data_IF_900187190002
#
_entry.id   IF_900187190002
#
_cell.length_a   1.000
_cell.length_b   1.000
_cell.length_c   1.000
_cell.angle_alpha   90.00
_cell.angle_beta   90.00
_cell.angle_gamma   90.00
#
_symmetry.space_group_name_H-M   'P 1'
#
loop_
_entity.id
_entity.type
_entity.pdbx_description
1 polymer ?
#
# COMPACT_ATOMS: atom_id res chain seq x y z
N UNK A 1 -11.84 -9.73 -14.48
CA UNK A 1 -11.05 -9.07 -13.79
C UNK A 1 -9.51 -9.52 -14.32
N UNK A 2 -8.79 -8.22 -14.62
CA UNK A 2 -7.53 -8.77 -15.53
C UNK A 2 -6.37 -8.39 -14.33
N UNK A 3 -5.43 -10.17 -14.20
CA UNK A 3 -4.56 -9.81 -13.47
C UNK A 3 -3.11 -10.26 -13.79
N UNK A 4 -2.58 -9.34 -13.76
CA UNK A 4 -0.99 -8.91 -14.52
C UNK A 4 0.32 -9.37 -13.59
N UNK A 5 1.42 -9.66 -13.97
CA UNK A 5 2.81 -9.53 -13.30
C UNK A 5 3.46 -8.37 -13.62
N UNK A 6 3.82 -7.65 -12.55
CA UNK A 6 4.56 -6.50 -12.84
C UNK A 6 6.32 -6.55 -11.82
N UNK A 7 7.03 -6.10 -12.25
CA UNK A 7 8.72 -6.41 -11.25
C UNK A 7 8.55 -4.80 -11.57
N UNK A 8 8.97 -4.55 -10.01
CA UNK A 8 8.87 -2.58 -9.61
C UNK A 8 10.07 -2.81 -9.32
N UNK A 9 11.02 -1.45 -9.67
CA UNK A 9 12.13 -1.15 -8.73
C UNK A 9 12.09 -0.52 -7.25
N UNK A 10 13.20 -0.36 -6.79
CA UNK A 10 12.80 0.13 -5.51
C UNK A 10 12.14 1.08 -5.33
N UNK A 11 11.14 1.20 -4.44
CA UNK A 11 10.03 2.29 -4.03
C UNK A 11 11.10 2.94 -3.01
N UNK A 12 10.74 4.35 -2.50
CA UNK A 12 10.92 5.50 -1.63
C UNK A 12 9.75 6.19 -1.62
N UNK A 13 8.88 5.84 0.04
CA UNK A 13 7.84 6.32 0.47
C UNK A 13 7.96 6.85 1.91
N UNK A 14 7.22 8.12 2.04
CA UNK A 14 6.96 8.84 3.02
C UNK A 14 5.77 8.70 3.69
N UNK A 15 5.48 8.75 4.93
CA UNK A 15 4.13 8.88 5.61
C UNK A 15 4.16 8.79 6.37
N UNK A 16 2.41 8.08 7.17
CA UNK A 16 2.55 7.39 8.39
C UNK A 16 2.49 5.90 8.76
N UNK A 17 2.95 5.75 9.70
CA UNK A 17 2.92 3.94 10.02
C UNK A 17 1.50 4.32 11.42
N UNK A 18 0.50 3.37 10.45
CA UNK A 18 -1.30 3.28 11.38
C UNK A 18 -0.44 2.10 12.52
N UNK A 19 -0.67 2.17 13.56
CA UNK A 19 -0.30 0.63 14.74
C UNK A 19 -0.89 0.80 15.78
N UNK A 20 -2.01 -0.24 15.56
CA UNK A 20 -3.37 -0.33 16.80
C UNK A 20 -3.49 -1.33 16.64
N UNK A 21 -4.64 -1.62 17.35
CA UNK A 21 -5.69 -2.52 17.36
C UNK A 21 -6.26 -3.24 16.43
N UNK A 22 -6.61 -4.60 15.89
CA UNK A 22 -7.06 -4.88 14.75
C UNK A 22 -8.29 -4.06 14.13
N UNK A 23 -9.17 -3.59 15.68
CA UNK A 23 -10.31 -3.39 15.15
C UNK A 23 -10.36 -1.82 14.75
N UNK A 24 -9.31 -1.33 15.35
CA UNK A 24 -9.53 0.25 15.05
C UNK A 24 -8.79 1.07 13.75
N UNK A 25 -7.99 0.03 13.05
CA UNK A 25 -7.41 -0.21 11.28
C UNK A 25 -8.30 0.79 10.73
N UNK A 26 -9.76 0.58 10.35
CA UNK A 26 -11.09 1.21 9.85
C UNK A 26 -11.21 2.40 10.19
N UNK A 27 -10.25 2.84 11.17
CA UNK A 27 -11.13 4.12 12.03
C UNK A 27 -9.28 5.13 11.79
N UNK A 28 -8.47 4.04 12.06
CA UNK A 28 -7.17 4.57 11.74
C UNK A 28 -6.73 5.41 10.57
N UNK A 29 -6.82 3.91 9.52
CA UNK A 29 -6.09 4.49 8.19
C UNK A 29 -6.66 5.50 7.22
N UNK A 30 -8.13 5.65 7.38
CA UNK A 30 -8.81 6.99 7.16
C UNK A 30 -8.21 8.37 7.55
N UNK A 31 -8.11 8.05 9.03
CA UNK A 31 -7.78 9.36 10.06
C UNK A 31 -5.93 9.56 9.35
N UNK A 32 -4.95 8.66 9.35
CA UNK A 32 -3.63 9.28 8.63
C UNK A 32 -3.50 9.04 7.34
N UNK A 33 -5.09 8.95 6.47
CA UNK A 33 -4.81 9.26 4.83
C UNK A 33 -5.03 10.86 5.19
N UNK A 34 -5.93 10.79 5.34
CA UNK A 34 -6.98 12.69 5.50
C UNK A 34 -5.41 13.36 5.93
N UNK A 35 -4.71 12.97 6.96
CA UNK A 35 -3.57 13.85 7.51
C UNK A 35 -2.41 13.72 6.60
N UNK A 36 -1.95 12.88 5.98
CA UNK A 36 -1.04 12.84 4.73
C UNK A 36 -1.61 13.74 3.77
N UNK A 37 -2.76 13.94 3.45
CA UNK A 37 -3.26 14.68 2.57
C UNK A 37 -3.19 15.93 2.49
N UNK A 38 -3.31 16.33 3.83
CA UNK A 38 -3.54 17.72 4.15
C UNK A 38 -2.12 18.57 4.00
N UNK A 39 -0.91 17.49 4.28
CA UNK A 39 0.83 17.56 4.41
C UNK A 39 1.71 17.32 3.19
N UNK A 40 1.05 16.93 2.64
CA UNK A 40 1.46 16.51 1.31
C UNK A 40 2.28 17.44 0.34
N UNK A 41 1.99 18.79 0.57
CA UNK A 41 2.54 19.60 0.00
C UNK A 41 3.96 19.95 0.86
N UNK A 42 3.88 19.67 1.93
CA UNK A 42 5.33 19.73 2.94
C UNK A 42 5.80 18.84 2.21
N UNK A 43 5.76 18.15 1.47
CA UNK A 43 6.90 17.30 1.35
C UNK A 43 7.20 17.47 0.03
N UNK A 44 8.43 18.08 -0.21
CA UNK A 44 9.30 18.76 -1.88
C UNK A 44 9.74 17.37 -2.78
N UNK A 45 10.03 16.19 -2.53
CA UNK A 45 10.27 15.51 -3.06
C UNK A 45 9.34 14.67 -3.79
N UNK A 46 7.58 14.60 -3.48
CA UNK A 46 6.85 13.72 -4.24
C UNK A 46 6.77 13.74 -5.78
N UNK A 47 6.85 12.29 -5.65
CA UNK A 47 6.71 11.83 -7.09
C UNK A 47 5.22 12.40 -8.12
N UNK A 48 4.13 12.21 -7.33
CA UNK A 48 2.86 12.38 -7.48
C UNK A 48 2.04 12.27 -6.38
N UNK A 49 1.45 13.85 -6.14
CA UNK A 49 0.34 13.91 -4.96
C UNK A 49 -0.98 13.12 -4.86
N UNK A 50 -1.21 12.64 -6.22
CA UNK A 50 -2.51 12.19 -6.71
C UNK A 50 -2.77 10.76 -6.39
N UNK A 51 -1.32 10.27 -5.86
CA UNK A 51 -1.40 8.39 -5.73
C UNK A 51 -0.98 8.67 -4.16
N UNK A 52 -1.64 7.21 -3.87
CA UNK A 52 -1.16 7.36 -2.19
C UNK A 52 -0.51 5.47 -2.31
N UNK A 53 -0.17 5.49 -1.33
CA UNK A 53 0.36 4.34 -0.95
C UNK A 53 0.51 3.39 0.15
N UNK A 54 -0.24 2.12 0.48
CA UNK A 54 -0.66 1.32 1.61
C UNK A 54 0.58 0.54 1.59
N UNK A 55 1.31 0.21 2.47
CA UNK A 55 2.32 -0.53 2.69
C UNK A 55 2.23 -1.58 3.51
N UNK A 56 2.17 -2.57 3.83
CA UNK A 56 1.68 -3.79 5.04
C UNK A 56 2.74 -5.36 4.56
N UNK A 57 3.80 -5.79 5.80
CA UNK A 57 4.00 -7.28 5.68
C UNK A 57 3.30 -8.59 6.08
N UNK A 58 3.18 -9.41 5.47
CA UNK A 58 2.19 -10.22 5.70
C UNK A 58 2.63 -11.35 6.83
N UNK A 59 2.66 -11.67 7.86
CA UNK A 59 2.79 -12.45 8.69
C UNK A 59 4.26 -12.06 8.80
N UNK A 60 4.60 -10.62 9.15
CA UNK A 60 5.63 -10.74 9.98
C UNK A 60 6.34 -11.03 10.93
N UNK A 61 7.70 -10.88 11.15
CA UNK A 61 8.58 -11.48 12.10
C UNK A 61 8.83 -10.85 13.46
N UNK A 62 8.89 -9.36 13.07
CA UNK A 62 9.58 -8.06 14.25
C UNK A 62 8.19 -7.78 13.92
N UNK A 63 8.27 -6.78 15.10
CA UNK A 63 7.14 -6.03 15.74
C UNK A 63 7.66 -4.31 14.99
N UNK A 64 8.57 -4.31 14.30
CA UNK A 64 9.39 -2.94 13.72
C UNK A 64 8.82 -3.43 12.29
N UNK A 65 7.88 -4.59 12.05
CA UNK A 65 7.05 -4.24 10.20
C UNK A 65 5.35 -4.55 10.81
N UNK A 66 4.77 -4.68 12.11
CA UNK A 66 3.78 -4.33 12.12
C UNK A 66 2.99 -2.97 12.24
N UNK A 67 1.62 -3.50 11.47
CA UNK A 67 1.28 -2.23 11.26
C UNK A 67 0.55 -1.43 9.73
N UNK A 68 0.28 -0.80 9.66
CA UNK A 68 -0.14 -0.03 8.27
C UNK A 68 0.56 1.24 7.95
N UNK A 69 1.42 0.99 6.69
CA UNK A 69 2.10 2.54 6.54
C UNK A 69 1.11 3.14 4.87
N UNK A 70 0.64 4.69 5.39
CA UNK A 70 -0.10 5.31 4.70
C UNK A 70 0.93 6.57 4.11
N UNK A 71 1.47 6.05 2.42
CA UNK A 71 2.29 6.73 2.05
C UNK A 71 2.56 7.73 0.76
N UNK A 72 3.15 7.90 0.79
CA UNK A 72 3.45 9.07 -0.93
C UNK A 72 5.08 8.35 -1.41
N UNK A 73 4.98 8.06 -2.42
CA UNK A 73 6.48 8.11 -3.13
C UNK A 73 7.00 9.57 -3.37
N UNK A 74 8.22 9.37 -3.46
CA UNK A 74 9.11 10.21 -3.02
C UNK A 74 10.63 9.87 -4.38
N UNK A 75 11.31 10.76 -5.02
CA UNK A 75 12.30 11.02 -5.51
C UNK A 75 13.50 10.59 -4.64
N UNK A 76 13.01 11.35 -3.09
CA UNK A 76 14.52 11.34 -1.91
C UNK A 76 13.73 11.77 -0.83
N UNK A 77 14.72 11.14 0.25
CA UNK A 77 14.41 11.69 1.39
C UNK A 77 15.24 12.56 1.70
N UNK A 78 14.19 14.03 1.31
CA UNK A 78 14.68 15.22 1.73
C UNK A 78 13.95 15.86 2.57
N UNK A 79 14.29 16.59 3.24
CA UNK A 79 13.21 17.24 4.14
C UNK A 79 11.95 16.93 4.62
N UNK A 80 11.73 15.63 5.04
CA UNK A 80 11.07 14.69 5.96
C UNK A 80 10.27 15.88 7.00
N UNK A 81 9.30 15.71 6.83
CA UNK A 81 8.14 16.68 8.13
C UNK A 81 8.03 14.93 9.41
N UNK A 82 8.60 16.38 10.28
CA UNK A 82 9.25 15.81 11.43
C UNK A 82 7.77 14.21 12.01
N UNK A 83 6.98 14.30 12.13
CA UNK A 83 5.96 13.64 12.44
C UNK A 83 6.09 12.41 11.52
N UNK A 84 6.58 12.49 10.47
CA UNK A 84 6.48 11.08 9.43
C UNK A 84 7.49 10.23 9.54
N UNK A 85 7.15 9.09 8.53
CA UNK A 85 8.56 8.00 8.59
C UNK A 85 8.87 7.98 7.32
N UNK A 86 10.08 7.51 6.76
CA UNK A 86 10.43 7.37 5.62
C UNK A 86 10.50 5.48 5.26
N UNK A 87 10.14 5.09 4.34
CA UNK A 87 10.53 3.30 4.25
C UNK A 87 10.87 2.98 2.95
N UNK A 88 11.65 2.07 2.68
CA UNK A 88 12.10 2.02 1.55
C UNK A 88 11.50 0.50 1.44
N UNK A 89 10.80 0.44 0.21
CA UNK A 89 10.27 -0.78 -0.68
C UNK A 89 11.24 -1.66 -1.18
N UNK A 90 12.21 -2.90 -1.28
CA UNK A 90 12.90 -3.05 -1.90
C UNK A 90 12.20 -3.96 -3.27
N UNK A 91 13.25 -3.69 -4.38
CA UNK A 91 12.82 -4.33 -5.81
C UNK A 91 12.15 -5.31 -5.83
N UNK A 92 10.74 -6.12 -5.69
CA UNK A 92 10.22 -6.99 -5.74
C UNK A 92 9.29 -7.44 -7.29
N UNK A 93 8.59 -8.42 -7.35
CA UNK A 93 7.98 -8.46 -8.36
C UNK A 93 6.19 -8.85 -7.53
N UNK A 94 5.31 -8.52 -8.32
CA UNK A 94 4.27 -8.17 -7.29
C UNK A 94 2.94 -9.12 -8.97
N UNK A 95 2.33 -9.90 -8.22
CA UNK A 95 0.75 -10.19 -9.42
C UNK A 95 0.24 -9.36 -8.75
N UNK A 96 -0.52 -7.95 -9.50
CA UNK A 96 -1.56 -7.03 -9.36
C UNK A 96 -2.78 -6.86 -10.21
N UNK A 97 -3.77 -6.93 -9.08
CA UNK A 97 -5.21 -6.68 -9.82
C UNK A 97 -5.57 -5.63 -9.64
N UNK A 98 -6.86 -4.68 -10.54
CA UNK A 98 -6.93 -3.11 -9.86
C UNK A 98 -8.48 -3.45 -9.07
N UNK A 99 -8.56 -3.02 -8.38
CA UNK A 99 -10.05 -3.08 -7.59
C UNK A 99 -11.06 -1.46 -7.69
N UNK A 100 -11.92 -1.51 -8.72
CA UNK A 100 -12.51 -0.56 -8.73
C UNK A 100 -13.89 -0.82 -7.92
N UNK A 101 -14.47 -0.09 -6.92
CA UNK A 101 -16.07 0.29 -6.60
C UNK A 101 -15.95 0.16 -5.10
N UNK A 102 -16.89 -0.64 -4.43
CA UNK A 102 -16.65 -0.50 -2.90
C UNK A 102 -15.53 -0.67 -2.12
N UNK A 103 -15.04 0.04 -1.46
CA UNK A 103 -14.06 -0.23 -0.61
C UNK A 103 -14.44 -1.95 0.63
N UNK A 104 -15.87 -2.28 0.91
CA UNK A 104 -16.11 -3.35 1.90
C UNK A 104 -16.07 -4.52 0.54
N UNK A 105 -16.00 -4.45 -0.73
CA UNK A 105 -15.62 -5.64 -1.73
C UNK A 105 -13.95 -5.77 -1.89
N UNK A 106 -13.08 -5.30 -1.06
CA UNK A 106 -12.07 -5.49 -1.57
C UNK A 106 -10.91 -6.78 -1.48
N UNK A 107 -11.54 -7.44 -0.38
CA UNK A 107 -11.35 -8.59 0.26
C UNK A 107 -11.91 -9.46 -0.63
N UNK A 108 -13.20 -9.44 -1.40
CA UNK A 108 -13.21 -10.50 -2.72
C UNK A 108 -12.42 -10.22 -4.40
N UNK A 109 -11.60 -8.68 -4.38
CA UNK A 109 -10.35 -8.94 -5.09
C UNK A 109 -9.39 -9.49 -4.41
N UNK A 110 -9.02 -9.55 -3.52
CA UNK A 110 -7.94 -9.71 -2.49
C UNK A 110 -7.82 -11.67 -2.98
N UNK A 111 -9.21 -12.80 -3.05
CA UNK A 111 -9.28 -13.09 -2.73
C UNK A 111 -9.52 -13.89 -4.14
N UNK A 112 -9.71 -13.37 -5.06
CA UNK A 112 -9.82 -13.60 -6.56
C UNK A 112 -8.01 -13.58 -7.12
N UNK A 113 -7.22 -12.65 -6.45
CA UNK A 113 -6.12 -12.35 -6.95
C UNK A 113 -5.20 -13.51 -6.37
N UNK A 114 -5.21 -14.08 -5.00
CA UNK A 114 -4.55 -15.20 -4.39
C UNK A 114 -4.96 -16.38 -5.33
N UNK A 115 -5.96 -16.57 -5.56
CA UNK A 115 -6.66 -18.01 -6.56
C UNK A 115 -5.76 -17.61 -7.18
N UNK A 116 -5.78 -16.98 -8.39
CA UNK A 116 -4.72 -16.89 -9.80
C UNK A 116 -3.41 -17.08 -9.34
N UNK A 117 -3.01 -16.47 -8.27
CA UNK A 117 -1.80 -16.24 -7.94
C UNK A 117 -1.52 -18.28 -7.76
N UNK A 118 -2.26 -18.84 -7.36
CA UNK A 118 -1.95 -20.36 -6.94
C UNK A 118 -2.10 -21.02 -8.07
N UNK A 119 -3.17 -20.89 -8.94
CA UNK A 119 -3.76 -21.32 -10.12
C UNK A 119 -2.80 -21.15 -11.25
N UNK A 120 -1.62 -20.09 -11.21
CA UNK A 120 -0.53 -19.86 -12.41
C UNK A 120 0.22 -20.30 -11.91
N UNK A 121 0.60 -21.05 -10.97
CA UNK A 121 2.24 -21.43 -10.79
C UNK A 121 3.20 -20.85 -9.55
N UNK A 122 2.28 -19.47 -9.42
CA UNK A 122 3.19 -18.01 -8.95
C UNK A 122 2.97 -18.89 -6.94
N UNK A 123 4.22 -18.10 -6.35
CA UNK A 123 4.03 -18.37 -5.07
C UNK A 123 4.19 -17.03 -4.03
N UNK A 124 3.26 -17.09 -2.93
CA UNK A 124 3.07 -15.98 -2.91
C UNK A 124 3.86 -15.69 -1.59
N UNK A 125 4.58 -14.35 -1.58
CA UNK A 125 5.62 -14.35 -0.30
C UNK A 125 5.01 -14.11 0.90
N UNK A 126 5.39 -14.18 1.89
CA UNK A 126 4.91 -14.14 3.24
C UNK A 126 6.37 -13.45 3.58
N UNK A 127 6.52 -12.34 5.21
CA UNK A 127 7.89 -11.84 5.48
C UNK A 127 8.32 -10.93 4.49
N UNK A 128 7.67 -10.27 3.28
CA UNK A 128 8.00 -9.10 2.41
C UNK A 128 6.62 -8.40 2.30
N UNK A 129 6.89 -6.63 2.28
CA UNK A 129 6.28 -5.73 1.83
C UNK A 129 5.39 -6.29 0.81
N UNK A 130 3.83 -5.97 0.77
CA UNK A 130 2.93 -6.06 0.39
C UNK A 130 2.35 -4.36 -0.02
N UNK A 131 1.85 -3.78 -1.26
CA UNK A 131 1.82 -2.57 -1.96
C UNK A 131 0.31 -2.60 -1.76
N UNK A 132 -1.07 -1.66 -1.58
CA UNK A 132 -2.03 -0.97 -2.39
C UNK A 132 -1.57 0.21 -3.06
N UNK A 133 -1.71 0.45 -4.30
CA UNK A 133 -1.43 1.64 -4.71
C UNK A 133 -2.72 2.15 -4.90
N UNK A 134 -3.17 3.76 -4.59
CA UNK A 134 -4.41 4.38 -4.57
C UNK A 134 -4.30 5.47 -5.37
N UNK A 135 -5.23 5.43 -6.33
CA UNK A 135 -5.69 6.57 -7.31
C UNK A 135 -6.53 7.62 -6.98
N UNK A 136 -7.66 6.51 -6.79
CA UNK A 136 -8.87 7.30 -5.74
C UNK A 136 -9.11 6.49 -4.44
N UNK A 137 -9.68 7.23 -3.34
CA UNK A 137 -9.95 6.63 -1.65
C UNK A 137 -11.10 7.67 -1.12
N UNK A 138 -11.40 8.77 -1.87
CA UNK A 138 -11.88 9.68 -0.80
C UNK A 138 -13.64 9.09 -1.18
N UNK A 139 -13.73 8.32 -1.78
CA UNK A 139 -15.27 7.86 -1.93
C UNK A 139 -15.36 6.21 -1.88
N UNK A 140 -15.52 6.30 -0.84
CA UNK A 140 -15.56 4.54 -0.10
C UNK A 140 -16.03 3.65 -0.78
N UNK A 141 -17.27 4.35 -1.56
CA UNK A 141 -18.26 3.49 -2.41
C UNK A 141 -18.07 3.08 -3.71
N UNK A 142 -16.60 3.89 -4.21
CA UNK A 142 -16.14 3.92 -5.33
C UNK A 142 -14.41 4.55 -5.36
N UNK A 143 -13.98 3.71 -4.78
CA UNK A 143 -12.37 3.26 -4.66
C UNK A 143 -11.63 3.33 -6.07
N UNK A 144 -10.54 3.30 -6.41
CA UNK A 144 -10.03 2.56 -7.39
C UNK A 144 -8.33 2.90 -7.10
N UNK A 145 -8.29 1.15 -6.54
CA UNK A 145 -6.29 0.69 -6.07
C UNK A 145 -6.43 -0.27 -6.75
N UNK A 146 -4.71 -0.15 -7.17
CA UNK A 146 -3.96 -1.35 -7.56
C UNK A 146 -3.70 -2.10 -5.91
N UNK A 147 -3.97 -3.42 -6.35
CA UNK A 147 -3.40 -4.35 -4.99
C UNK A 147 -2.47 -5.29 -5.63
N UNK A 148 -1.34 -5.15 -5.41
CA UNK A 148 0.02 -5.51 -5.23
C UNK A 148 0.47 -6.84 -4.48
N UNK A 149 0.12 -8.23 -4.61
CA UNK A 149 0.93 -9.32 -3.62
C UNK A 149 2.02 -9.95 -4.64
N UNK A 150 3.08 -9.62 -3.53
CA UNK A 150 4.40 -10.30 -3.07
C UNK A 150 4.41 -11.43 -3.92
N UNK A 151 5.18 -11.51 -4.58
CA UNK A 151 5.38 -12.98 -5.50
C UNK A 151 7.18 -13.72 -5.93
N UNK A 152 7.30 -14.43 -5.60
CA UNK A 152 8.37 -15.27 -5.63
C UNK A 152 9.22 -14.96 -7.56
#
# INVERSE_FOLDING_TARGET
>A
MKIIIKDLAELKLVGYRVLCEAEQYIIEIPQATRRLFEQIKDITTVVDPFQLYGAFVVDNETKDEDGYWVCVEVSDYKDIPTEMVALTIPRQSYAVVRHKGKNSLIGESYNQLHKWIEENGYKRLKNKWHLEKYHSWEDVDNIDVELLDTIE
#
